data_IF_966463029918
#
_entry.id   IF_966463029918
#
_cell.length_a   1.000
_cell.length_b   1.000
_cell.length_c   1.000
_cell.angle_alpha   90.00
_cell.angle_beta   90.00
_cell.angle_gamma   90.00
#
_symmetry.space_group_name_H-M   'P 1'
#
loop_
_entity.id
_entity.type
_entity.pdbx_description
1 polymer ?
#
# COMPACT_ATOMS: atom_id res chain seq x y z
N UNK A 1 -41.78 -53.66 -15.27
CA UNK A 1 -42.15 -52.69 -14.50
C UNK A 1 -40.74 -51.61 -13.92
N UNK A 2 -41.19 -50.71 -14.10
CA UNK A 2 -39.86 -49.15 -14.32
C UNK A 2 -39.44 -49.07 -13.21
N UNK A 3 -37.94 -48.30 -13.27
CA UNK A 3 -37.10 -47.77 -12.58
C UNK A 3 -37.57 -46.11 -12.56
N UNK A 4 -37.70 -45.38 -11.49
CA UNK A 4 -37.71 -44.52 -11.80
C UNK A 4 -35.98 -42.86 -11.88
N UNK A 5 -35.69 -42.72 -12.99
CA UNK A 5 -34.76 -41.51 -12.96
C UNK A 5 -34.95 -40.92 -11.98
N UNK A 6 -33.86 -40.57 -11.23
CA UNK A 6 -33.75 -39.37 -10.43
C UNK A 6 -33.12 -38.46 -10.90
N UNK A 7 -33.87 -37.00 -11.27
CA UNK A 7 -33.62 -35.67 -11.97
C UNK A 7 -32.32 -35.21 -10.70
N UNK A 8 -31.11 -35.31 -11.82
CA UNK A 8 -29.80 -34.56 -10.98
C UNK A 8 -30.71 -33.24 -11.45
N UNK A 9 -30.91 -32.31 -9.88
CA UNK A 9 -31.00 -30.80 -9.72
C UNK A 9 -29.69 -30.41 -9.90
N UNK A 10 -29.52 -29.48 -11.09
CA UNK A 10 -28.83 -28.26 -11.59
C UNK A 10 -28.73 -27.36 -10.44
N UNK A 11 -27.63 -27.78 -9.95
CA UNK A 11 -27.08 -26.70 -8.56
C UNK A 11 -26.57 -25.43 -9.24
N UNK A 12 -26.88 -24.23 -9.24
CA UNK A 12 -26.31 -22.89 -10.10
C UNK A 12 -24.96 -22.75 -9.68
N UNK A 13 -23.98 -23.47 -10.71
CA UNK A 13 -22.41 -22.52 -10.60
C UNK A 13 -22.10 -21.29 -10.06
N UNK A 14 -21.95 -21.47 -8.63
CA UNK A 14 -21.72 -20.36 -7.95
C UNK A 14 -20.23 -19.46 -8.87
N UNK A 15 -19.47 -20.15 -9.62
CA UNK A 15 -18.79 -19.17 -10.31
C UNK A 15 -19.56 -18.18 -11.44
N UNK A 16 -20.55 -18.18 -12.07
CA UNK A 16 -20.90 -17.26 -12.80
C UNK A 16 -21.53 -15.91 -12.23
N UNK A 17 -21.77 -16.02 -11.39
CA UNK A 17 -22.38 -14.74 -10.37
C UNK A 17 -20.81 -13.56 -9.67
N UNK A 18 -19.89 -14.19 -9.84
CA UNK A 18 -18.77 -13.80 -9.32
C UNK A 18 -18.44 -12.85 -10.83
N UNK A 19 -18.04 -13.35 -11.91
CA UNK A 19 -17.97 -12.58 -13.42
C UNK A 19 -18.03 -11.32 -13.81
N UNK A 20 -19.00 -10.51 -12.98
CA UNK A 20 -19.71 -9.51 -12.89
C UNK A 20 -19.03 -8.15 -11.74
N UNK A 21 -19.01 -8.46 -10.39
CA UNK A 21 -18.79 -7.66 -9.94
C UNK A 21 -16.85 -7.32 -9.32
N UNK A 22 -17.04 -5.87 -9.31
CA UNK A 22 -16.07 -5.28 -9.37
C UNK A 22 -15.53 -5.10 -7.67
N UNK A 23 -14.06 -5.95 -7.63
CA UNK A 23 -13.22 -5.82 -6.50
C UNK A 23 -13.42 -4.66 -5.28
N UNK A 24 -13.91 -4.39 -4.41
CA UNK A 24 -13.76 -3.25 -3.87
C UNK A 24 -12.54 -3.41 -3.00
N UNK A 25 -11.62 -2.29 -3.17
CA UNK A 25 -10.89 -2.16 -1.94
C UNK A 25 -11.21 -0.93 -1.57
N UNK A 26 -10.70 -0.39 -0.30
CA UNK A 26 -10.60 0.68 0.71
C UNK A 26 -8.86 0.90 0.45
N UNK A 27 -8.91 2.35 0.21
CA UNK A 27 -7.61 3.40 -0.01
C UNK A 27 -8.04 4.72 0.93
N UNK A 28 -6.70 5.12 1.35
CA UNK A 28 -6.68 6.40 1.84
C UNK A 28 -6.28 7.33 0.21
N UNK A 29 -7.52 8.53 0.33
CA UNK A 29 -7.59 9.36 -0.91
C UNK A 29 -8.64 8.90 -1.82
N UNK A 30 -8.12 9.39 -2.97
CA UNK A 30 -9.98 9.28 -3.85
C UNK A 30 -9.19 8.38 -5.44
N UNK A 31 -10.10 8.03 -6.02
CA UNK A 31 -9.56 6.81 -7.63
C UNK A 31 -8.72 8.50 -8.24
N UNK A 32 -7.75 7.42 -9.00
CA UNK A 32 -6.64 8.43 -9.38
C UNK A 32 -5.39 8.47 -8.49
N UNK A 33 -5.73 8.56 -6.83
CA UNK A 33 -4.15 8.39 -6.41
C UNK A 33 -3.57 7.19 -6.63
N UNK A 34 -2.46 7.18 -6.03
CA UNK A 34 -1.20 6.12 -5.81
C UNK A 34 -1.86 4.88 -5.19
N UNK A 35 -2.64 5.04 -4.20
CA UNK A 35 -3.28 4.03 -3.47
C UNK A 35 -4.01 3.04 -5.10
N UNK A 36 -5.39 4.23 -5.33
CA UNK A 36 -5.73 3.61 -6.42
C UNK A 36 -4.90 2.95 -7.99
N UNK A 37 -4.10 3.74 -8.05
CA UNK A 37 -3.39 2.64 -9.12
C UNK A 37 -2.47 1.49 -8.78
N UNK A 38 -2.29 1.51 -6.89
CA UNK A 38 -1.49 0.14 -6.49
C UNK A 38 -2.49 -0.48 -6.61
N UNK A 39 -3.76 -0.81 -6.59
CA UNK A 39 -5.02 -1.53 -6.11
C UNK A 39 -5.01 -2.52 -7.85
N UNK A 40 -5.06 -1.36 -8.57
CA UNK A 40 -5.54 -1.80 -10.14
C UNK A 40 -4.22 -2.49 -10.51
N UNK A 41 -2.81 -2.64 -9.91
CA UNK A 41 -1.89 -2.85 -10.26
C UNK A 41 -1.97 -4.34 -9.48
N UNK A 42 -1.91 -4.20 -8.56
CA UNK A 42 -2.10 -5.56 -7.76
C UNK A 42 -3.39 -6.66 -7.83
N UNK A 43 -3.98 -5.83 -8.64
CA UNK A 43 -5.73 -6.90 -8.70
C UNK A 43 -5.56 -6.97 -10.29
N UNK A 44 -4.41 -6.93 -11.48
CA UNK A 44 -4.47 -7.16 -12.56
C UNK A 44 -4.77 -8.41 -12.75
N UNK A 45 -5.86 -7.71 -13.93
CA UNK A 45 -6.92 -8.82 -14.62
C UNK A 45 -8.73 -8.91 -14.34
N UNK A 46 -8.78 -8.28 -12.80
CA UNK A 46 -9.73 -7.58 -12.20
C UNK A 46 -10.30 -6.41 -11.92
N UNK A 47 -11.32 -6.38 -12.32
CA UNK A 47 -12.25 -5.04 -12.09
C UNK A 47 -12.31 -4.54 -10.85
N UNK A 48 -11.27 -3.67 -10.39
CA UNK A 48 -11.64 -2.66 -9.47
C UNK A 48 -12.02 -1.82 -8.93
N UNK A 49 -12.97 -1.55 -7.81
CA UNK A 49 -13.54 -0.33 -7.73
C UNK A 49 -13.15 0.40 -6.37
N UNK A 50 -12.35 1.53 -6.38
CA UNK A 50 -11.75 2.18 -5.35
C UNK A 50 -12.99 2.45 -4.18
N UNK A 51 -12.81 1.81 -3.03
CA UNK A 51 -13.45 2.52 -1.67
C UNK A 51 -12.85 3.60 -1.01
N UNK A 52 -13.24 5.12 -1.60
CA UNK A 52 -11.80 5.97 -0.54
C UNK A 52 -12.49 6.76 1.01
N UNK A 53 -11.42 6.75 1.56
CA UNK A 53 -11.22 6.95 2.84
C UNK A 53 -10.78 8.30 3.02
N UNK A 54 -10.46 9.26 3.84
CA UNK A 54 -10.39 10.37 4.39
C UNK A 54 -8.71 10.01 4.99
N UNK A 55 -9.16 9.28 5.68
CA UNK A 55 -7.76 8.53 6.78
C UNK A 55 -7.26 7.48 6.86
N UNK A 56 -6.07 6.91 7.20
CA UNK A 56 -5.72 5.07 7.00
C UNK A 56 -6.45 4.62 8.67
N UNK A 57 -7.06 5.59 9.36
CA UNK A 57 -7.83 4.41 10.45
C UNK A 57 -8.83 4.06 9.83
N UNK A 58 -9.84 5.12 8.46
CA UNK A 58 -10.59 4.07 7.61
C UNK A 58 -11.10 2.97 6.86
N UNK A 59 -9.85 3.40 6.34
CA UNK A 59 -9.00 1.85 5.72
C UNK A 59 -9.69 1.20 6.78
N UNK A 60 -8.58 0.62 7.66
CA UNK A 60 -8.92 -0.31 8.68
C UNK A 60 -10.15 -0.90 9.11
N UNK A 61 -10.71 0.61 9.54
CA UNK A 61 -12.89 -0.10 9.99
C UNK A 61 -12.94 -0.45 8.31
N UNK A 62 -13.14 0.16 7.26
CA UNK A 62 -13.43 -0.84 5.87
C UNK A 62 -12.79 -2.30 6.24
N UNK A 63 -11.56 -2.65 6.23
CA UNK A 63 -10.94 -3.65 6.51
C UNK A 63 -11.89 -5.16 7.41
N UNK A 64 -11.96 -4.06 8.48
CA UNK A 64 -12.45 -5.13 9.59
C UNK A 64 -14.12 -5.53 9.32
N UNK A 65 -14.72 -4.26 8.01
CA UNK A 65 -16.03 -4.63 7.75
C UNK A 65 -15.77 -6.02 6.25
N UNK A 66 -15.42 -6.33 6.30
CA UNK A 66 -14.76 -7.19 5.00
C UNK A 66 -14.10 -6.81 3.82
N UNK A 67 -13.77 -5.72 3.45
CA UNK A 67 -13.49 -5.01 2.54
C UNK A 67 -11.90 -5.39 2.47
N UNK A 68 -11.32 -5.02 1.21
CA UNK A 68 -9.57 -5.25 0.84
C UNK A 68 -9.04 -3.92 1.19
N UNK A 69 -8.21 -3.76 1.76
CA UNK A 69 -7.46 -2.71 1.97
C UNK A 69 -6.30 -2.76 1.12
N UNK A 70 -5.54 -1.72 0.60
CA UNK A 70 -4.51 -1.17 0.45
C UNK A 70 -3.76 0.03 1.12
N UNK A 71 -2.77 0.10 1.55
CA UNK A 71 -1.89 0.47 2.28
C UNK A 71 -0.60 1.26 2.47
N UNK A 72 -0.60 2.43 1.87
CA UNK A 72 1.34 2.15 1.90
C UNK A 72 1.67 2.37 3.43
N UNK A 73 3.09 1.84 3.18
CA UNK A 73 3.83 1.71 4.57
C UNK A 73 5.34 1.49 4.63
N UNK A 74 5.84 2.78 3.46
CA UNK A 74 7.10 2.72 3.19
C UNK A 74 7.36 3.89 1.96
N UNK A 75 8.00 4.41 1.47
CA UNK A 75 8.40 5.13 0.65
C UNK A 75 9.83 5.35 0.78
N UNK A 76 10.71 5.20 -0.07
CA UNK A 76 11.88 4.70 -0.77
C UNK A 76 12.63 6.67 -0.56
N UNK A 77 12.07 7.57 -0.52
CA UNK A 77 12.30 8.95 -0.15
C UNK A 77 12.07 9.52 0.96
N UNK A 78 10.58 9.17 1.45
CA UNK A 78 9.70 9.93 2.41
C UNK A 78 10.16 8.93 3.98
N UNK A 79 10.66 7.72 3.59
CA UNK A 79 10.61 6.89 4.17
C UNK A 79 9.46 5.75 4.86
N UNK A 80 9.85 5.28 6.09
CA UNK A 80 8.51 4.76 6.75
C UNK A 80 7.34 5.51 7.28
N UNK A 81 6.13 5.02 7.26
CA UNK A 81 5.29 5.76 7.53
C UNK A 81 4.53 4.75 8.99
N UNK A 82 5.15 5.20 9.71
CA UNK A 82 4.89 4.92 11.32
C UNK A 82 3.60 4.50 11.83
N UNK A 83 2.76 5.40 11.90
CA UNK A 83 1.91 4.93 12.42
C UNK A 83 0.79 4.06 11.78
N UNK A 84 1.01 3.92 10.22
CA UNK A 84 0.65 2.79 9.71
C UNK A 84 1.03 1.52 10.36
N UNK A 85 2.16 1.27 10.41
CA UNK A 85 2.33 -0.01 11.34
C UNK A 85 1.82 -0.25 12.25
N UNK A 86 1.00 0.61 13.27
CA UNK A 86 0.76 0.90 14.47
C UNK A 86 -0.78 0.34 14.29
N UNK A 87 -1.43 0.81 13.07
CA UNK A 87 -2.37 0.59 12.52
C UNK A 87 -2.84 -0.65 12.44
N UNK A 88 -1.80 -1.22 11.53
CA UNK A 88 -2.04 -2.97 11.19
C UNK A 88 -2.31 -3.96 12.16
N UNK A 89 -0.79 -3.61 12.98
CA UNK A 89 -0.59 -3.60 14.40
C UNK A 89 -1.73 -4.51 15.30
N UNK A 90 -2.63 -3.46 15.81
CA UNK A 90 -4.04 -2.68 16.23
C UNK A 90 -5.36 -3.24 15.57
N UNK A 91 -5.24 -3.04 14.30
CA UNK A 91 -6.55 -3.24 13.48
C UNK A 91 -6.63 -5.10 13.40
N UNK A 92 -7.86 -5.14 13.35
CA UNK A 92 -8.16 -6.85 13.31
C UNK A 92 -8.01 -7.20 11.74
N UNK A 93 -7.19 -7.56 11.05
CA UNK A 93 -6.54 -7.35 9.78
C UNK A 93 -5.09 -8.40 9.50
N UNK A 94 -5.13 -8.76 8.53
CA UNK A 94 -3.50 -9.85 8.43
C UNK A 94 -3.29 -9.20 6.70
N UNK A 95 -1.76 -8.72 6.40
CA UNK A 95 -0.72 -8.94 5.70
C UNK A 95 -1.27 -9.96 4.84
N UNK A 96 -2.43 -9.48 3.57
CA UNK A 96 -2.08 -11.07 2.01
C UNK A 96 -1.48 -10.60 0.93
N UNK A 97 -0.30 -9.37 1.13
CA UNK A 97 0.29 -9.19 -0.30
C UNK A 97 0.78 -7.99 -0.02
N UNK A 98 1.43 -7.67 -0.96
CA UNK A 98 2.40 -6.39 -1.03
C UNK A 98 2.67 -5.72 -2.86
N UNK A 99 2.95 -4.80 -2.53
CA UNK A 99 2.69 -4.30 -4.02
C UNK A 99 4.05 -3.18 -4.28
N UNK A 100 5.29 -2.97 -5.06
CA UNK A 100 5.94 -1.83 -4.90
C UNK A 100 5.88 -0.88 -6.21
N UNK A 101 5.11 0.25 -6.08
CA UNK A 101 4.82 0.87 -7.47
C UNK A 101 6.18 2.02 -7.21
N UNK A 102 6.35 1.98 -8.30
CA UNK A 102 7.18 3.67 -8.67
C UNK A 102 6.27 4.53 -9.13
N UNK A 103 6.44 5.27 -8.30
CA UNK A 103 6.17 6.69 -8.24
C UNK A 103 6.43 7.70 -9.26
N UNK A 104 5.77 7.70 -10.44
CA UNK A 104 5.66 8.49 -11.28
C UNK A 104 4.80 9.74 -11.57
N UNK A 105 5.20 11.03 -10.93
CA UNK A 105 4.44 12.23 -11.19
C UNK A 105 4.58 12.93 -12.88
N UNK A 106 3.49 12.69 -12.96
CA UNK A 106 2.64 14.15 -14.05
C UNK A 106 2.57 15.56 -13.44
N UNK A 107 2.63 16.58 -14.76
CA UNK A 107 2.25 17.52 -14.38
C UNK A 107 1.13 17.84 -15.89
N UNK A 108 0.07 18.40 -15.16
CA UNK A 108 -1.27 18.39 -15.79
C UNK A 108 -2.23 19.54 -15.51
N UNK A 109 -2.92 19.89 -16.65
CA UNK A 109 -3.44 21.35 -16.84
C UNK A 109 -5.03 21.17 -17.34
N UNK A 110 -6.00 22.08 -17.75
CA UNK A 110 -6.97 21.82 -18.43
C UNK A 110 -6.37 21.92 -19.60
N UNK A 111 -6.88 21.04 -20.70
CA UNK A 111 -6.69 20.70 -22.26
C UNK A 111 -6.67 22.46 -22.79
N UNK A 112 -5.87 22.46 -23.54
CA UNK A 112 -5.21 23.90 -24.39
C UNK A 112 -4.37 24.55 -23.38
N UNK A 113 -4.24 23.93 -22.32
CA UNK A 113 -3.14 25.21 -21.29
C UNK A 113 -1.63 25.13 -21.57
N UNK A 114 -1.10 26.01 -22.16
CA UNK A 114 0.58 25.86 -22.21
C UNK A 114 0.77 25.91 -21.05
N UNK A 115 2.41 25.62 -20.83
CA UNK A 115 3.26 25.53 -19.54
C UNK A 115 3.37 26.93 -19.29
N UNK A 116 3.77 28.19 -19.77
CA UNK A 116 3.95 29.22 -19.83
C UNK A 116 2.65 29.97 -19.42
N UNK A 117 1.82 29.85 -19.43
CA UNK A 117 0.37 30.27 -18.87
C UNK A 117 -0.08 29.58 -17.28
N UNK A 118 0.53 28.85 -16.90
CA UNK A 118 0.85 28.58 -15.47
C UNK A 118 0.99 29.78 -14.04
N UNK A 119 0.18 29.69 -13.61
CA UNK A 119 0.39 31.01 -12.40
C UNK A 119 0.32 30.14 -11.12
N UNK A 120 -0.14 29.12 -10.82
CA UNK A 120 -0.32 28.29 -9.91
C UNK A 120 -0.01 26.90 -9.92
N UNK A 121 0.21 26.14 -9.06
CA UNK A 121 0.76 24.86 -9.29
C UNK A 121 0.15 23.80 -8.03
N UNK A 122 -0.96 23.03 -8.19
CA UNK A 122 -1.49 22.23 -7.07
C UNK A 122 -0.80 21.43 -6.41
N UNK A 123 -0.49 20.87 -5.44
CA UNK A 123 -0.65 18.94 -5.29
C UNK A 123 -0.27 18.94 -3.22
N UNK A 124 0.03 17.96 -3.14
CA UNK A 124 0.55 17.33 -1.78
C UNK A 124 1.56 17.80 -1.75
N UNK A 125 2.35 17.93 -0.42
CA UNK A 125 3.57 18.98 -0.01
C UNK A 125 4.38 17.91 -0.28
N UNK A 126 4.52 16.48 0.11
CA UNK A 126 5.14 15.77 -0.99
C UNK A 126 5.51 15.69 -2.32
N UNK A 127 4.90 15.71 -2.75
CA UNK A 127 4.27 15.59 -4.18
C UNK A 127 5.39 16.96 -5.28
N UNK A 128 5.08 18.19 -4.27
CA UNK A 128 5.89 19.55 -4.74
C UNK A 128 6.90 19.11 -4.23
N UNK A 129 7.62 18.93 -3.31
CA UNK A 129 9.13 18.75 -2.64
C UNK A 129 9.45 17.72 -3.62
N UNK A 130 9.19 16.38 -3.89
CA UNK A 130 9.70 15.33 -4.88
C UNK A 130 9.67 16.07 -6.78
N UNK A 131 9.20 16.99 -6.59
CA UNK A 131 9.71 17.12 -8.54
C UNK A 131 10.10 18.91 -8.11
N UNK A 132 10.92 18.76 -7.73
CA UNK A 132 11.37 20.25 -7.12
C UNK A 132 12.17 21.07 -8.32
N UNK A 133 13.31 19.84 -9.04
CA UNK A 133 14.10 20.58 -10.31
C UNK A 133 12.93 21.32 -11.18
N UNK A 134 11.33 20.27 -11.91
CA UNK A 134 10.76 20.51 -12.78
C UNK A 134 9.98 21.82 -12.45
N UNK A 135 9.86 21.72 -10.86
CA UNK A 135 9.20 23.11 -10.33
C UNK A 135 10.04 24.22 -10.87
N UNK A 136 11.44 24.63 -10.82
CA UNK A 136 12.04 25.49 -10.54
C UNK A 136 12.29 25.80 -12.51
N UNK A 137 11.61 25.20 -12.86
CA UNK A 137 11.58 25.45 -14.72
C UNK A 137 10.24 26.89 -14.98
N UNK A 138 9.56 26.21 -14.06
CA UNK A 138 7.96 27.29 -14.23
C UNK A 138 8.30 28.65 -13.34
N UNK A 139 9.24 29.96 -13.79
CA UNK A 139 9.30 30.76 -13.07
C UNK A 139 7.95 31.78 -12.78
N UNK A 140 7.67 32.19 -12.01
CA UNK A 140 6.95 32.89 -11.06
C UNK A 140 5.35 31.97 -10.98
N UNK A 141 5.25 30.77 -11.18
CA UNK A 141 4.44 29.95 -10.52
C UNK A 141 4.50 29.90 -9.25
N UNK A 142 3.04 30.09 -8.56
CA UNK A 142 3.05 29.88 -7.09
C UNK A 142 3.16 28.28 -6.36
N UNK A 143 3.52 27.78 -5.73
CA UNK A 143 3.20 26.26 -5.36
C UNK A 143 2.17 26.52 -4.08
N UNK A 144 1.40 25.45 -4.24
CA UNK A 144 0.04 25.53 -3.43
C UNK A 144 -0.46 23.96 -3.01
N UNK A 145 -0.07 23.87 -1.46
CA UNK A 145 -0.07 22.62 -0.95
C UNK A 145 -2.28 22.66 -0.99
N UNK A 146 -1.87 21.14 -1.10
CA UNK A 146 -3.70 20.33 -0.55
C UNK A 146 -3.48 18.99 -0.23
N UNK A 147 -3.88 18.53 0.30
CA UNK A 147 -4.36 17.58 1.18
C UNK A 147 -4.10 16.18 0.35
N UNK A 148 -4.31 16.32 -1.12
CA UNK A 148 -4.47 15.23 -2.18
C UNK A 148 -3.48 15.24 -3.19
N UNK A 149 -2.94 14.53 -4.04
CA UNK A 149 -2.77 14.38 -5.64
C UNK A 149 -3.72 14.66 -6.70
N UNK A 150 -5.03 13.30 -5.92
CA UNK A 150 -5.68 13.28 -7.34
C UNK A 150 -6.83 14.32 -6.66
N UNK A 151 -6.64 14.61 -5.58
CA UNK A 151 -8.02 15.95 -5.19
C UNK A 151 -7.78 16.92 -5.67
N UNK A 152 -6.08 17.53 -6.17
CA UNK A 152 -6.16 18.21 -6.93
C UNK A 152 -6.07 18.56 -8.39
N UNK A 153 -5.83 17.52 -8.67
CA UNK A 153 -6.52 16.92 -10.22
C UNK A 153 -7.72 17.64 -10.14
N UNK A 154 -9.18 16.18 -9.47
CA UNK A 154 -10.15 16.53 -9.57
C UNK A 154 -10.42 18.18 -9.53
N UNK A 155 -10.03 18.57 -8.50
CA UNK A 155 -10.45 20.32 -8.01
C UNK A 155 -10.42 21.15 -9.17
N UNK A 156 -8.98 21.35 -9.89
CA UNK A 156 -8.56 21.97 -11.06
C UNK A 156 -9.77 21.61 -12.21
N UNK A 157 -10.14 20.70 -12.57
CA UNK A 157 -11.09 20.07 -13.23
C UNK A 157 -11.98 20.06 -13.57
N UNK A 158 -12.89 20.49 -12.05
CA UNK A 158 -14.58 20.19 -11.80
C UNK A 158 -14.59 21.61 -11.74
N UNK A 159 -13.35 22.72 -11.22
CA UNK A 159 -13.94 24.08 -11.21
C UNK A 159 -13.02 25.16 -12.38
N UNK A 160 -12.81 24.18 -13.51
CA UNK A 160 -12.17 25.14 -14.45
C UNK A 160 -11.06 25.94 -14.34
N UNK A 161 -10.38 25.68 -13.35
CA UNK A 161 -9.11 26.42 -13.39
C UNK A 161 -8.48 26.67 -13.93
N UNK A 162 -8.42 27.80 -14.80
CA UNK A 162 -7.35 28.15 -16.09
C UNK A 162 -5.86 28.87 -15.45
N UNK A 163 -4.73 28.64 -15.99
CA UNK A 163 -4.05 28.86 -15.42
C UNK A 163 -3.61 27.87 -14.12
N UNK A 164 -3.90 27.10 -14.03
CA UNK A 164 -3.30 26.09 -12.90
C UNK A 164 -2.69 24.65 -13.28
N UNK A 165 -1.67 24.38 -12.90
CA UNK A 165 -1.08 23.03 -13.24
C UNK A 165 -1.39 22.29 -11.94
N UNK A 166 -1.30 21.34 -11.85
CA UNK A 166 -1.51 19.74 -10.53
C UNK A 166 -0.25 19.16 -10.94
N UNK A 167 0.81 18.50 -10.13
CA UNK A 167 1.24 17.64 -10.24
C UNK A 167 0.32 16.28 -9.04
N UNK A 168 0.54 15.24 -10.38
CA UNK A 168 -0.72 14.14 -9.78
C UNK A 168 0.44 12.86 -10.53
N UNK A 169 -0.67 11.44 -9.94
CA UNK A 169 -0.44 10.75 -10.96
C UNK A 169 -1.46 10.58 -12.61
N UNK A 170 -1.03 10.04 -13.50
CA UNK A 170 -1.39 10.35 -14.79
C UNK A 170 -2.56 10.06 -14.65
N UNK A 171 -2.84 8.39 -14.27
CA UNK A 171 -4.12 8.14 -14.29
C UNK A 171 -5.30 9.23 -13.47
N UNK A 172 -4.66 10.01 -12.66
CA UNK A 172 -5.68 10.79 -12.27
C UNK A 172 -6.01 12.32 -13.14
N UNK A 173 -5.08 12.77 -13.92
CA UNK A 173 -5.21 13.15 -14.92
C UNK A 173 -5.77 12.71 -15.75
N UNK A 174 -5.90 11.96 -16.61
CA UNK A 174 -6.76 11.04 -17.72
C UNK A 174 -8.23 11.05 -16.40
N UNK A 175 -8.04 10.62 -15.94
CA UNK A 175 -9.92 10.21 -14.90
C UNK A 175 -10.41 11.67 -15.05
N UNK A 176 -9.85 12.60 -15.02
CA UNK A 176 -10.52 14.34 -15.04
C UNK A 176 -10.64 14.61 -16.29
N UNK A 177 -10.36 14.32 -17.28
CA UNK A 177 -9.74 14.74 -18.56
C UNK A 177 -9.17 16.42 -18.61
N UNK A 178 -8.24 16.12 -18.07
CA UNK A 178 -6.83 17.06 -18.03
C UNK A 178 -6.00 16.63 -18.60
N UNK A 179 -5.11 17.83 -18.99
CA UNK A 179 -4.26 17.18 -20.58
C UNK A 179 -2.85 17.19 -19.58
N UNK A 180 -1.99 16.39 -20.00
CA UNK A 180 -0.46 16.05 -19.74
C UNK A 180 0.28 16.35 -20.02
N UNK A 181 1.04 17.28 -20.06
CA UNK A 181 1.99 18.66 -20.06
C UNK A 181 3.69 17.86 -20.24
N UNK A 182 3.69 17.19 -18.98
CA UNK A 182 4.82 16.51 -18.92
C UNK A 182 4.89 15.26 -17.72
N UNK A 183 5.90 14.31 -17.99
CA UNK A 183 5.59 13.21 -17.57
C UNK A 183 6.83 12.56 -16.77
N UNK A 184 6.75 12.08 -15.92
CA UNK A 184 8.12 11.79 -15.07
C UNK A 184 8.49 12.75 -14.04
N UNK A 185 7.83 14.02 -13.49
CA UNK A 185 8.53 15.45 -13.25
C UNK A 185 9.45 15.52 -12.17
N UNK A 186 9.66 13.88 -11.20
CA UNK A 186 10.00 13.86 -9.95
C UNK A 186 11.50 13.87 -10.37
N UNK A 187 11.87 14.55 -9.25
CA UNK A 187 13.41 15.11 -9.25
C UNK A 187 14.44 13.33 -9.19
N UNK A 188 14.10 12.73 -8.32
CA UNK A 188 14.58 11.33 -7.82
C UNK A 188 13.82 10.53 -9.00
N UNK A 189 14.31 9.94 -10.05
CA UNK A 189 13.57 8.83 -10.40
C UNK A 189 13.39 7.40 -10.08
N UNK A 190 14.52 7.11 -9.01
CA UNK A 190 13.97 5.89 -8.05
C UNK A 190 13.33 5.80 -6.93
N UNK A 191 11.85 6.66 -7.24
CA UNK A 191 10.71 6.86 -6.15
C UNK A 191 9.88 5.29 -6.14
N UNK A 192 9.90 5.06 -4.82
CA UNK A 192 9.34 3.94 -4.76
C UNK A 192 8.30 3.49 -3.70
N UNK A 193 7.00 3.73 -4.00
CA UNK A 193 6.13 3.33 -2.70
C UNK A 193 5.75 2.02 -2.99
N UNK A 194 6.29 1.28 -1.21
CA UNK A 194 5.44 -0.13 -0.77
C UNK A 194 3.99 0.00 -0.36
N UNK A 195 3.30 -0.59 -1.04
CA UNK A 195 2.12 -0.92 -0.26
C UNK A 195 2.01 -2.47 0.32
N UNK A 196 0.65 -2.48 1.27
CA UNK A 196 0.41 -3.42 1.56
C UNK A 196 -1.16 -3.89 1.39
N UNK A 197 -1.42 -5.20 1.40
CA UNK A 197 -2.70 -5.20 0.76
C UNK A 197 -3.19 -6.11 2.15
N UNK A 198 -4.14 -5.75 2.58
CA UNK A 198 -4.73 -6.25 4.00
C UNK A 198 -6.31 -6.95 3.79
N UNK A 199 -6.45 -7.51 4.84
CA UNK A 199 -8.00 -8.11 5.04
C UNK A 199 -8.29 -8.20 5.98
N UNK A 200 -9.19 -8.57 6.52
CA UNK A 200 -9.73 -9.23 8.13
C UNK A 200 -9.21 -10.85 7.96
N UNK A 201 -9.23 -11.21 8.96
CA UNK A 201 -8.62 -12.69 9.20
C UNK A 201 -9.17 -13.58 8.37
N UNK A 202 -10.28 -13.97 8.22
CA UNK A 202 -11.23 -14.99 7.59
C UNK A 202 -11.18 -14.97 6.08
N UNK A 203 -11.07 -13.68 5.53
CA UNK A 203 -11.00 -13.15 4.04
C UNK A 203 -9.25 -13.62 3.85
N UNK A 204 -8.45 -13.00 4.45
CA UNK A 204 -6.93 -13.21 4.63
C UNK A 204 -6.66 -14.80 4.42
N UNK A 205 -7.13 -15.71 5.27
CA UNK A 205 -7.39 -17.58 5.45
C UNK A 205 -7.98 -17.72 3.48
N UNK A 206 -9.06 -16.81 3.35
CA UNK A 206 -9.12 -17.58 2.11
C UNK A 206 -8.70 -17.22 0.82
N UNK A 207 -7.92 -15.55 0.84
CA UNK A 207 -7.06 -15.33 -0.01
C UNK A 207 -5.24 -16.18 -0.21
N UNK A 208 -5.57 -16.69 0.91
CA UNK A 208 -4.09 -17.14 1.15
C UNK A 208 -3.81 -18.69 0.74
N UNK A 209 -4.96 -19.33 0.47
CA UNK A 209 -5.23 -20.98 0.89
C UNK A 209 -4.10 -21.83 -0.16
N UNK A 210 -4.04 -21.33 -1.71
CA UNK A 210 -2.90 -21.20 -2.28
C UNK A 210 -1.64 -20.58 -2.68
N UNK A 211 -1.45 -19.52 -2.18
CA UNK A 211 -0.62 -18.68 -2.32
C UNK A 211 0.70 -18.79 -1.70
N UNK A 212 2.06 -18.78 -2.67
CA UNK A 212 3.32 -18.72 -1.94
C UNK A 212 3.58 -17.71 -0.67
N UNK A 213 4.23 -18.54 0.10
CA UNK A 213 4.50 -17.93 0.76
C UNK A 213 6.07 -17.58 1.47
N UNK A 214 6.86 -16.56 0.88
CA UNK A 214 8.45 -16.33 1.14
C UNK A 214 8.94 -15.35 1.61
N UNK A 215 7.49 -14.69 2.46
CA UNK A 215 7.78 -13.29 3.21
C UNK A 215 7.10 -13.43 4.43
N UNK A 216 7.35 -12.36 5.53
CA UNK A 216 6.62 -12.52 6.84
C UNK A 216 6.81 -10.67 7.36
N UNK A 217 5.73 -10.71 7.74
CA UNK A 217 5.75 -9.67 8.65
C UNK A 217 5.56 -9.74 9.87
N UNK A 218 6.38 -8.97 10.85
CA UNK A 218 6.26 -9.51 12.11
C UNK A 218 6.52 -8.40 12.89
N UNK A 219 5.88 -8.37 14.09
CA UNK A 219 5.82 -7.16 15.13
C UNK A 219 6.31 -8.13 16.56
N UNK A 220 7.29 -7.84 17.45
CA UNK A 220 7.74 -8.52 18.21
C UNK A 220 8.05 -7.34 19.92
N UNK A 221 8.31 -7.52 20.99
CA UNK A 221 8.80 -6.16 21.74
C UNK A 221 10.29 -6.93 22.33
N UNK A 222 11.19 -6.59 22.78
CA UNK A 222 12.25 -7.36 23.15
C UNK A 222 12.74 -6.40 24.91
N UNK A 223 13.27 -7.17 25.75
CA UNK A 223 13.81 -6.69 26.95
C UNK A 223 14.73 -5.97 26.81
N UNK A 224 14.73 -4.53 27.42
CA UNK A 224 15.62 -3.83 27.55
C UNK A 224 17.28 -3.91 28.41
N UNK A 225 17.84 -5.31 27.27
CA UNK A 225 18.73 -5.73 28.24
C UNK A 225 20.39 -5.69 26.94
N UNK A 226 21.76 -5.74 27.42
CA UNK A 226 22.64 -5.82 26.39
C UNK A 226 22.65 -7.23 25.39
N UNK A 227 22.39 -7.15 23.96
CA UNK A 227 22.00 -8.14 23.24
C UNK A 227 20.76 -8.62 22.30
N UNK A 228 20.05 -8.00 23.85
CA UNK A 228 18.57 -8.56 23.00
C UNK A 228 18.35 -8.59 21.52
N UNK A 229 18.45 -7.74 21.11
CA UNK A 229 18.06 -7.51 19.83
C UNK A 229 19.04 -8.72 18.64
N UNK A 230 20.58 -8.81 19.05
CA UNK A 230 21.73 -9.12 18.49
C UNK A 230 21.48 -10.87 18.70
N UNK A 231 21.00 -11.22 19.72
CA UNK A 231 20.72 -12.92 19.88
C UNK A 231 19.43 -13.25 18.86
N UNK A 232 18.50 -12.32 19.29
CA UNK A 232 17.25 -12.61 18.04
C UNK A 232 17.15 -12.47 16.20
N UNK A 233 18.66 -11.48 15.90
CA UNK A 233 19.08 -11.75 14.29
C UNK A 233 20.10 -12.63 14.55
N UNK A 234 20.88 -13.38 15.66
CA UNK A 234 21.61 -13.95 15.28
C UNK A 234 20.95 -15.66 14.56
N UNK A 235 19.75 -15.89 15.90
CA UNK A 235 18.45 -16.76 15.31
C UNK A 235 18.11 -16.78 13.98
N UNK A 236 17.52 -15.58 13.51
CA UNK A 236 17.46 -15.63 12.08
C UNK A 236 18.11 -15.61 11.32
N UNK A 237 19.33 -15.44 11.50
CA UNK A 237 20.25 -15.68 10.06
C UNK A 237 20.73 -17.12 10.15
N UNK A 238 20.91 -17.81 11.28
CA UNK A 238 21.04 -19.24 11.89
C UNK A 238 20.15 -20.00 10.33
N UNK A 239 19.25 -19.77 10.77
CA UNK A 239 17.69 -20.14 9.98
C UNK A 239 17.89 -19.88 8.78
N UNK A 240 19.11 -19.00 8.00
CA UNK A 240 19.17 -18.71 6.68
C UNK A 240 17.43 -17.45 6.58
N UNK A 241 17.08 -16.69 7.58
CA UNK A 241 16.39 -15.34 7.40
C UNK A 241 16.64 -14.45 6.90
N UNK A 242 16.46 -13.76 5.63
CA UNK A 242 17.07 -12.63 5.46
C UNK A 242 16.12 -11.50 5.63
N UNK A 243 16.27 -10.53 6.33
CA UNK A 243 15.91 -9.55 6.90
C UNK A 243 15.64 -8.26 5.71
N UNK A 244 14.48 -7.99 4.98
CA UNK A 244 14.13 -7.08 4.57
C UNK A 244 13.76 -5.46 4.99
N UNK A 245 13.78 -5.44 6.22
CA UNK A 245 13.23 -4.41 6.89
C UNK A 245 13.35 -4.53 8.36
N UNK A 246 13.99 -3.53 9.11
CA UNK A 246 13.82 -3.78 10.54
C UNK A 246 13.18 -2.04 11.22
N UNK A 247 12.37 -2.24 11.44
CA UNK A 247 12.05 -0.26 12.38
C UNK A 247 11.40 -0.65 13.59
N UNK A 248 12.15 0.02 14.41
CA UNK A 248 11.89 0.04 16.12
C UNK A 248 10.67 1.70 15.91
N UNK A 249 10.23 1.26 17.14
CA UNK A 249 9.13 2.48 17.78
C UNK A 249 8.34 1.79 19.03
N UNK A 250 9.11 3.14 19.52
CA UNK A 250 8.66 3.56 21.36
C UNK A 250 7.51 3.06 21.70
N UNK A 251 6.99 2.20 22.99
CA UNK A 251 5.78 1.73 23.45
C UNK A 251 5.38 2.72 24.31
N UNK A 252 4.95 3.15 23.71
CA UNK A 252 3.96 4.03 24.04
C UNK A 252 3.28 4.00 25.80
N UNK A 253 4.01 4.96 27.15
CA UNK A 253 3.83 4.42 28.74
C UNK A 253 5.01 3.23 29.25
N UNK A 254 6.02 2.67 28.51
CA UNK A 254 6.89 2.15 28.73
C UNK A 254 8.13 2.67 28.70
N UNK A 255 9.27 3.37 29.73
CA UNK A 255 10.03 3.52 29.40
C UNK A 255 11.17 3.22 28.76
N UNK A 256 11.67 3.43 27.60
CA UNK A 256 12.83 2.86 27.32
C UNK A 256 12.70 1.53 26.35
N UNK A 257 11.52 0.79 26.69
CA UNK A 257 11.08 -0.30 25.68
C UNK A 257 10.53 -0.17 24.12
N UNK A 258 10.59 -0.90 23.19
CA UNK A 258 10.81 -0.90 21.75
C UNK A 258 9.78 -1.96 21.13
N UNK A 259 8.96 -1.65 20.04
CA UNK A 259 8.05 -3.01 19.67
C UNK A 259 9.75 -2.75 17.69
N UNK A 260 9.68 -3.44 17.95
CA UNK A 260 10.55 -4.08 16.52
C UNK A 260 9.27 -4.78 15.34
N UNK A 261 9.32 -4.35 14.44
CA UNK A 261 8.49 -4.34 13.18
C UNK A 261 9.58 -4.36 11.99
N UNK A 262 9.50 -5.94 11.75
CA UNK A 262 10.49 -6.95 11.05
C UNK A 262 10.27 -7.52 9.86
N UNK A 263 10.61 -7.58 8.79
CA UNK A 263 10.20 -8.02 7.68
C UNK A 263 11.51 -8.95 7.30
N UNK A 264 10.42 -10.60 6.97
CA UNK A 264 11.71 -11.93 6.12
C UNK A 264 11.25 -12.05 5.13
N UNK A 265 12.33 -12.30 4.58
CA UNK A 265 12.18 -13.27 3.26
C UNK A 265 12.48 -14.74 3.67
N UNK A 266 12.02 -15.72 3.18
CA UNK A 266 12.85 -17.18 3.01
C UNK A 266 12.34 -17.52 1.93
N UNK A 267 13.05 -19.01 1.92
CA UNK A 267 12.56 -19.99 0.48
C UNK A 267 11.97 -21.03 1.22
N UNK A 268 12.14 -21.90 2.40
CA UNK A 268 11.46 -23.01 2.96
C UNK A 268 11.24 -21.86 4.03
N UNK A 269 9.51 -22.45 3.79
CA UNK A 269 8.49 -22.03 5.09
C UNK A 269 8.76 -22.75 6.18
N UNK A 270 9.28 -24.00 6.23
CA UNK A 270 9.37 -24.91 7.44
C UNK A 270 10.71 -24.29 8.13
N UNK A 271 11.64 -24.30 7.74
CA UNK A 271 12.73 -23.63 8.20
C UNK A 271 12.48 -21.79 8.93
N UNK A 272 11.70 -21.09 8.51
CA UNK A 272 11.17 -20.13 9.09
C UNK A 272 10.06 -20.54 10.30
N UNK A 273 9.25 -21.15 10.06
CA UNK A 273 8.24 -22.01 11.23
C UNK A 273 9.19 -22.21 12.09
N UNK A 274 10.36 -22.63 12.33
CA UNK A 274 11.37 -23.14 13.29
C UNK A 274 11.86 -21.63 13.81
N UNK A 275 12.80 -20.80 13.08
CA UNK A 275 13.20 -19.71 12.95
C UNK A 275 12.25 -19.06 14.28
N UNK A 276 10.86 -19.02 13.91
CA UNK A 276 10.09 -18.30 14.88
C UNK A 276 9.72 -18.97 16.26
N UNK A 277 9.91 -20.27 16.17
CA UNK A 277 9.69 -21.27 17.80
C UNK A 277 11.04 -20.81 18.20
N UNK A 278 12.34 -20.11 17.78
CA UNK A 278 13.20 -20.23 18.30
C UNK A 278 13.24 -18.73 18.96
N UNK A 279 12.79 -18.13 18.35
CA UNK A 279 13.17 -16.46 18.51
C UNK A 279 11.70 -16.14 19.97
N UNK A 280 10.40 -16.71 19.77
CA UNK A 280 9.30 -16.77 20.92
C UNK A 280 10.41 -16.36 22.54
N UNK A 281 10.65 -17.40 23.14
CA UNK A 281 11.50 -17.07 24.19
C UNK A 281 12.20 -16.04 24.20
N UNK A 282 12.70 -15.26 23.10
CA UNK A 282 13.81 -14.35 23.41
C UNK A 282 12.14 -13.12 23.29
N UNK A 283 11.69 -12.86 22.99
CA UNK A 283 10.36 -11.84 22.31
C UNK A 283 9.33 -11.96 23.16
N UNK A 284 9.09 -10.63 23.64
CA UNK A 284 7.24 -10.26 24.19
C UNK A 284 6.95 -10.24 22.96
N UNK A 285 5.62 -10.55 23.18
CA UNK A 285 4.37 -9.94 22.24
C UNK A 285 4.52 -10.21 20.77
N UNK A 286 4.74 -11.56 20.66
CA UNK A 286 5.46 -12.16 19.34
C UNK A 286 4.53 -11.72 18.59
N UNK A 287 4.06 -11.30 17.39
CA UNK A 287 2.85 -11.24 16.43
C UNK A 287 3.26 -11.38 15.19
N UNK A 288 2.69 -12.57 14.20
CA UNK A 288 2.84 -12.85 12.89
C UNK A 288 1.50 -11.61 12.34
N UNK A 289 2.32 -10.39 11.40
CA UNK A 289 1.13 -9.32 11.04
C UNK A 289 0.30 -9.74 9.37
N UNK A 290 1.12 -10.86 9.11
CA UNK A 290 0.75 -11.83 8.00
C UNK A 290 2.12 -12.61 7.32
N UNK A 291 2.18 -13.46 5.83
CA UNK A 291 2.79 -14.30 5.56
C UNK A 291 2.22 -14.10 3.84
N UNK A 292 3.14 -13.72 3.23
CA UNK A 292 2.77 -13.91 1.93
C UNK A 292 4.19 -14.25 0.61
N UNK A 293 3.42 -13.98 -0.43
CA UNK A 293 4.20 -14.10 -1.67
C UNK A 293 5.05 -12.51 -2.06
N UNK A 294 5.97 -12.28 -1.66
CA UNK A 294 7.11 -11.25 -2.07
C UNK A 294 6.71 -10.50 -3.13
N UNK A 295 5.95 -9.52 -3.11
CA UNK A 295 5.82 -8.64 -4.20
C UNK A 295 6.64 -8.21 -5.22
N UNK A 296 5.59 -8.10 -6.32
CA UNK A 296 6.80 -7.61 -7.61
C UNK A 296 7.15 -6.10 -7.63
N UNK A 297 7.77 -5.86 -8.01
CA UNK A 297 8.49 -4.24 -8.27
C UNK A 297 7.84 -3.68 -9.98
N UNK A 298 7.04 -2.96 -10.03
CA UNK A 298 6.88 -1.91 -11.24
C UNK A 298 8.01 -1.77 -11.97
N UNK A 299 8.44 -1.71 -13.04
CA UNK A 299 9.52 -1.06 -13.65
C UNK A 299 9.40 0.59 -14.13
#
# INVERSE_FOLDING_TARGET
MGSPFAKKEDRPDINDEQKGMKKKVAIQGIAGSYHDVAAQRYFEGEAVEPVPCDTFREVIEHVSAGTVGMMAIENTIAGSLLQNHELIREGNCRIVGEYKLRIMHSFAALPGTRAEDITEVNSHPIALMQCRDFLDTLPGAKLVECDDTAGSARWVAEKQMHGHGVICARRAAEMYGLEVLAEGVETNKRNYTRFLVIARPDLAEHMQQEAVRNKASLVFALPHTSGSLSKVLTILSFYDMNLSKIQSLPIIGREWEYMFYVNLTFEDYTRYRQALEAIIPLTNDLKTLGEYEQGKQSI
#
